data_IF_938416370761
#
_entry.id   IF_938416370761
#
_cell.length_a   1.000
_cell.length_b   1.000
_cell.length_c   1.000
_cell.angle_alpha   90.00
_cell.angle_beta   90.00
_cell.angle_gamma   90.00
#
_symmetry.space_group_name_H-M   'P 1'
#
loop_
_entity.id
_entity.type
_entity.pdbx_description
1 polymer ?
#
# COMPACT_ATOMS: atom_id res chain seq x y z
N UNK A 1 22.34 -49.29 41.79
CA UNK A 1 21.33 -48.79 41.16
C UNK A 1 20.94 -47.38 40.78
N UNK A 2 21.59 -47.14 39.83
CA UNK A 2 21.21 -45.65 39.25
C UNK A 2 20.17 -46.01 38.62
N UNK A 3 19.20 -45.02 39.15
CA UNK A 3 17.82 -44.18 38.64
C UNK A 3 17.46 -43.88 37.96
N UNK A 4 18.10 -43.79 36.34
CA UNK A 4 18.08 -42.89 35.71
C UNK A 4 16.57 -42.31 35.27
N UNK A 5 16.55 -41.05 35.32
CA UNK A 5 15.38 -40.53 35.45
C UNK A 5 15.38 -39.66 33.80
N UNK A 6 14.47 -40.09 32.98
CA UNK A 6 14.18 -39.25 31.80
C UNK A 6 13.76 -38.27 31.75
N UNK A 7 14.35 -37.69 31.25
CA UNK A 7 13.53 -36.18 31.17
C UNK A 7 12.68 -36.27 29.98
N UNK A 8 11.51 -36.26 30.57
CA UNK A 8 10.35 -35.96 29.42
C UNK A 8 10.69 -34.82 28.99
N UNK A 9 10.67 -35.13 27.71
CA UNK A 9 10.92 -34.05 26.41
C UNK A 9 9.43 -33.11 26.60
N UNK A 10 9.29 -31.73 26.57
CA UNK A 10 8.35 -31.50 26.69
C UNK A 10 7.10 -31.41 26.30
N UNK A 11 5.93 -31.77 26.11
CA UNK A 11 4.66 -32.18 25.58
C UNK A 11 4.49 -30.59 25.15
N UNK A 12 4.16 -30.50 23.39
CA UNK A 12 3.90 -29.61 22.04
C UNK A 12 2.37 -29.37 23.19
N UNK A 13 2.24 -27.49 22.88
CA UNK A 13 1.29 -26.92 23.49
C UNK A 13 0.54 -26.74 22.22
N UNK A 14 -0.99 -26.39 22.56
CA UNK A 14 -1.86 -25.88 21.44
C UNK A 14 -1.60 -23.97 21.61
N UNK A 15 -1.07 -23.80 20.31
CA UNK A 15 -1.54 -21.79 20.66
C UNK A 15 -2.16 -21.72 19.60
N UNK A 16 -3.25 -20.54 19.59
CA UNK A 16 -4.12 -20.19 18.93
C UNK A 16 -3.81 -18.71 18.60
N UNK A 17 -3.21 -18.07 17.53
CA UNK A 17 -3.30 -17.03 16.84
C UNK A 17 -4.66 -16.78 15.96
N UNK A 18 -4.83 -15.18 16.15
CA UNK A 18 -5.50 -14.34 15.08
C UNK A 18 -4.93 -13.60 14.27
N UNK A 19 -5.68 -14.00 13.04
CA UNK A 19 -4.40 -13.61 11.56
C UNK A 19 -5.88 -12.50 11.05
N UNK A 20 -5.55 -10.86 10.31
CA UNK A 20 -6.35 -10.27 9.61
C UNK A 20 -5.96 -10.31 8.36
N UNK A 21 -6.46 -9.90 7.28
CA UNK A 21 -5.85 -9.97 5.99
C UNK A 21 -7.59 -9.41 5.19
N UNK A 22 -7.03 -9.49 3.81
CA UNK A 22 -8.22 -9.17 2.70
C UNK A 22 -9.22 -10.12 2.46
N UNK A 23 -10.25 -10.43 2.20
CA UNK A 23 -11.64 -11.30 2.25
C UNK A 23 -10.99 -11.94 1.01
N UNK A 24 -10.58 -10.86 -0.22
CA UNK A 24 -9.77 -12.26 -1.71
C UNK A 24 -8.61 -12.54 -1.22
N UNK A 25 -7.71 -12.37 -0.71
CA UNK A 25 -6.56 -13.28 -0.46
C UNK A 25 -6.52 -14.63 1.04
N UNK A 26 -7.94 -14.66 1.16
CA UNK A 26 -8.12 -15.56 2.53
C UNK A 26 -7.74 -16.43 1.82
N UNK A 27 -8.18 -17.60 0.98
CA UNK A 27 -7.86 -19.06 0.46
C UNK A 27 -6.23 -18.96 -0.18
N UNK A 28 -5.93 -18.45 -0.10
CA UNK A 28 -4.04 -18.14 -0.91
C UNK A 28 -3.25 -18.14 0.73
N UNK A 29 -3.98 -17.47 1.89
CA UNK A 29 -3.23 -16.86 3.13
C UNK A 29 -3.65 -18.49 3.87
N UNK A 30 -4.70 -18.94 3.77
CA UNK A 30 -4.73 -20.34 4.55
C UNK A 30 -3.82 -21.32 4.23
N UNK A 31 -3.87 -21.43 2.97
CA UNK A 31 -2.17 -22.23 2.28
C UNK A 31 -1.20 -21.94 2.72
N UNK A 32 -0.71 -20.86 2.88
CA UNK A 32 0.37 -20.68 3.57
C UNK A 32 0.51 -20.69 4.69
N UNK A 33 -0.67 -21.12 6.09
CA UNK A 33 -0.64 -21.35 7.03
C UNK A 33 -0.16 -22.81 7.19
N UNK A 34 -1.09 -23.79 6.67
CA UNK A 34 -0.72 -24.87 6.24
C UNK A 34 0.90 -25.25 6.30
N UNK A 35 1.31 -24.56 5.16
CA UNK A 35 3.15 -24.31 5.07
C UNK A 35 3.53 -24.15 6.05
N UNK A 36 3.43 -23.36 6.59
CA UNK A 36 3.79 -22.68 8.21
C UNK A 36 3.95 -23.84 9.46
N UNK A 37 2.92 -24.58 9.26
CA UNK A 37 2.08 -25.46 10.39
C UNK A 37 3.64 -26.58 9.64
N UNK A 38 3.13 -27.35 8.77
CA UNK A 38 4.52 -28.52 7.81
C UNK A 38 5.86 -27.94 8.08
N UNK A 39 6.37 -26.92 8.07
CA UNK A 39 7.40 -26.28 8.44
C UNK A 39 8.41 -25.72 9.87
N UNK A 40 7.42 -25.92 10.74
CA UNK A 40 7.62 -25.78 12.48
C UNK A 40 7.62 -27.07 12.76
N UNK A 41 6.58 -28.23 12.25
CA UNK A 41 7.05 -29.55 12.67
C UNK A 41 8.26 -30.13 11.61
N UNK A 42 8.44 -29.57 10.83
CA UNK A 42 9.94 -30.50 9.92
C UNK A 42 10.98 -29.99 10.88
N UNK A 43 10.87 -28.50 11.47
CA UNK A 43 12.08 -27.78 12.34
C UNK A 43 12.22 -28.80 13.33
N UNK A 44 11.26 -29.61 14.21
CA UNK A 44 10.92 -30.39 15.43
C UNK A 44 10.28 -29.83 16.40
N UNK A 45 9.43 -28.34 16.15
CA UNK A 45 8.45 -28.03 17.04
C UNK A 45 7.44 -28.64 17.20
N UNK A 46 6.61 -28.85 18.47
CA UNK A 46 6.11 -29.85 19.10
C UNK A 46 4.93 -29.21 19.06
N UNK A 47 4.47 -28.01 18.81
CA UNK A 47 3.38 -27.41 19.09
C UNK A 47 2.36 -27.67 18.35
N UNK A 48 1.47 -27.29 18.31
CA UNK A 48 -0.25 -27.64 17.24
C UNK A 48 -0.65 -25.92 17.06
N UNK A 49 -0.81 -25.43 16.08
CA UNK A 49 -1.00 -24.35 15.46
C UNK A 49 -2.51 -23.98 15.21
N UNK A 50 -3.29 -23.00 15.65
CA UNK A 50 -4.72 -23.10 15.03
C UNK A 50 -4.90 -21.61 14.62
N UNK A 51 -5.04 -21.01 13.57
CA UNK A 51 -4.84 -20.10 13.01
C UNK A 51 -6.13 -19.44 13.04
N UNK A 52 -6.75 -18.73 12.77
CA UNK A 52 -8.31 -18.19 12.64
C UNK A 52 -7.79 -16.62 11.59
N UNK A 53 -8.77 -16.70 10.50
CA UNK A 53 -8.27 -15.64 9.54
C UNK A 53 -9.82 -14.47 10.06
N UNK A 54 -9.23 -13.43 10.17
CA UNK A 54 -10.11 -12.38 10.59
C UNK A 54 -10.39 -11.63 8.88
N UNK A 55 -11.25 -10.97 8.04
CA UNK A 55 -11.43 -10.29 7.15
C UNK A 55 -11.81 -9.01 7.39
N UNK A 56 -10.52 -8.54 7.45
CA UNK A 56 -9.94 -7.12 7.51
C UNK A 56 -8.85 -6.80 7.27
N UNK A 57 -9.21 -5.83 6.19
CA UNK A 57 -8.21 -5.54 4.79
C UNK A 57 -7.01 -4.60 5.56
N UNK A 58 -5.67 -4.58 5.09
CA UNK A 58 -5.06 -3.63 5.44
C UNK A 58 -5.50 -1.75 5.43
N UNK A 59 -6.02 -1.75 5.07
CA UNK A 59 -6.98 -0.35 4.89
C UNK A 59 -7.56 0.31 5.83
N UNK A 60 -8.40 -1.11 7.13
CA UNK A 60 -9.08 -0.75 7.62
C UNK A 60 -8.64 -1.67 9.32
N UNK A 61 -7.17 -1.79 9.40
CA UNK A 61 -6.71 -2.55 10.50
C UNK A 61 -6.15 -1.43 11.65
N UNK A 62 -5.81 -0.72 11.29
CA UNK A 62 -5.53 1.03 12.11
C UNK A 62 -6.88 0.71 12.88
N UNK A 63 -7.82 1.39 12.43
CA UNK A 63 -8.97 1.37 13.18
C UNK A 63 -9.74 -0.20 14.41
N UNK A 64 -9.62 -1.07 13.59
CA UNK A 64 -10.08 -2.37 14.26
C UNK A 64 -8.66 -2.56 15.44
N UNK A 65 -7.62 -2.57 15.25
CA UNK A 65 -6.78 -3.27 16.04
C UNK A 65 -6.68 -2.36 17.48
N UNK A 66 -6.81 -0.79 16.89
CA UNK A 66 -6.93 0.42 18.06
C UNK A 66 -7.98 0.01 18.85
N UNK A 67 -8.96 -0.34 18.71
CA UNK A 67 -10.38 -0.06 19.16
C UNK A 67 -10.49 -1.86 19.83
N UNK A 68 -9.85 -3.16 19.56
CA UNK A 68 -9.81 -3.99 19.83
C UNK A 68 -8.90 -4.83 20.37
N UNK A 69 -8.98 -4.08 21.60
CA UNK A 69 -7.91 -5.27 22.91
C UNK A 69 -8.25 -6.74 23.58
N UNK A 70 -9.30 -7.05 22.79
CA UNK A 70 -9.79 -8.50 23.48
C UNK A 70 -8.66 -9.42 22.76
N UNK A 71 -9.12 -10.74 23.58
CA UNK A 71 -8.28 -11.84 23.11
C UNK A 71 -9.12 -12.64 21.50
N UNK A 72 -9.69 -12.06 21.14
CA UNK A 72 -10.21 -12.54 19.60
C UNK A 72 -9.60 -10.71 18.43
N UNK A 73 -8.47 -10.31 19.60
CA UNK A 73 -8.27 -8.99 18.10
C UNK A 73 -7.05 -9.92 17.67
N UNK A 74 -6.96 -9.43 16.61
CA UNK A 74 -5.15 -10.06 15.70
C UNK A 74 -4.17 -10.02 16.18
N UNK A 75 -4.02 -11.07 16.28
CA UNK A 75 -2.21 -11.21 17.09
C UNK A 75 -1.14 -10.75 15.56
N UNK A 76 -1.44 -11.66 14.60
CA UNK A 76 -0.59 -10.63 12.92
C UNK A 76 -1.80 -10.21 12.15
N UNK A 77 -1.50 -8.94 11.65
CA UNK A 77 -2.08 -8.38 10.76
C UNK A 77 -1.41 -7.50 9.13
N UNK A 78 -2.11 -7.31 8.68
CA UNK A 78 -1.69 -6.78 7.38
C UNK A 78 -2.04 -5.38 7.76
N UNK A 79 -1.15 -4.25 7.28
CA UNK A 79 -1.22 -3.05 7.08
C UNK A 79 -0.16 -2.35 5.77
N UNK A 80 -1.13 -1.38 5.33
CA UNK A 80 -0.18 -0.46 4.53
C UNK A 80 0.60 0.35 5.60
N UNK A 81 1.43 0.92 4.87
CA UNK A 81 3.01 1.91 5.39
C UNK A 81 2.41 2.81 5.90
N UNK A 82 1.76 3.71 5.46
CA UNK A 82 0.80 4.69 5.75
C UNK A 82 0.53 4.56 7.40
N UNK A 83 0.24 3.20 7.63
CA UNK A 83 0.00 3.36 8.99
C UNK A 83 0.65 2.72 10.30
N UNK A 84 1.62 2.71 9.92
CA UNK A 84 3.00 2.33 10.88
C UNK A 84 2.97 3.29 11.78
N UNK A 85 2.75 4.34 11.17
CA UNK A 85 2.88 5.68 12.74
C UNK A 85 1.78 5.81 13.74
N UNK A 86 0.44 5.81 13.62
CA UNK A 86 -0.42 5.44 14.02
C UNK A 86 -0.74 4.04 15.49
N UNK A 87 -0.01 2.80 14.51
CA UNK A 87 -0.20 1.87 15.35
C UNK A 87 1.46 1.75 16.08
N UNK A 88 2.30 2.32 15.91
CA UNK A 88 3.66 2.34 16.82
C UNK A 88 3.04 3.22 17.87
N UNK A 89 2.30 4.52 17.58
CA UNK A 89 2.13 5.32 19.23
C UNK A 89 0.81 4.83 20.07
N UNK A 90 -0.14 3.78 19.66
CA UNK A 90 -0.99 3.34 20.35
C UNK A 90 -0.52 2.31 20.63
N UNK A 91 0.62 1.43 20.57
CA UNK A 91 1.71 0.27 20.97
C UNK A 91 0.78 -1.26 20.35
N UNK A 92 0.47 -0.92 19.27
CA UNK A 92 -0.28 -1.65 18.49
C UNK A 92 0.74 -2.81 17.81
N UNK A 93 2.12 -2.27 17.64
CA UNK A 93 3.33 -3.06 17.12
C UNK A 93 4.58 -3.50 17.85
N UNK A 94 4.38 -4.55 18.00
CA UNK A 94 5.98 -5.40 18.78
C UNK A 94 7.23 -4.45 18.38
N UNK A 95 7.67 -4.40 18.79
CA UNK A 95 9.49 -4.30 18.46
C UNK A 95 10.50 -5.56 18.18
N UNK A 96 10.82 -5.58 16.98
CA UNK A 96 11.75 -6.43 16.32
C UNK A 96 12.90 -6.53 17.26
N UNK A 97 13.56 -7.51 17.67
CA UNK A 97 14.66 -7.71 18.49
C UNK A 97 15.78 -9.25 17.91
N UNK A 98 16.43 -8.98 18.04
CA UNK A 98 17.39 -10.77 17.69
C UNK A 98 16.64 -10.88 16.64
N UNK A 99 17.09 -12.44 16.19
CA UNK A 99 16.67 -12.95 14.97
C UNK A 99 15.66 -12.26 14.03
N UNK A 100 14.28 -11.90 14.73
CA UNK A 100 13.25 -10.84 13.55
C UNK A 100 14.36 -9.35 13.05
N UNK A 101 15.30 -8.81 14.04
CA UNK A 101 15.03 -7.58 13.65
C UNK A 101 16.81 -7.63 12.42
N UNK A 102 17.28 -8.99 12.42
CA UNK A 102 18.46 -9.69 11.96
C UNK A 102 17.81 -9.97 10.25
N UNK A 103 16.86 -10.26 9.97
CA UNK A 103 15.63 -10.93 8.79
C UNK A 103 15.23 -9.91 8.29
N UNK A 104 15.20 -8.00 8.88
CA UNK A 104 15.34 -7.51 8.20
C UNK A 104 16.09 -6.85 7.20
N UNK A 105 17.23 -6.91 8.30
CA UNK A 105 18.65 -6.35 8.01
C UNK A 105 18.81 -7.07 7.14
N UNK A 106 19.56 -8.90 6.59
CA UNK A 106 19.50 -9.71 5.88
C UNK A 106 18.80 -9.50 4.88
N UNK A 107 17.58 -9.47 4.64
CA UNK A 107 16.30 -9.56 3.52
C UNK A 107 15.55 -8.52 2.85
N UNK A 108 15.58 -7.75 4.11
CA UNK A 108 14.63 -6.36 3.63
C UNK A 108 14.72 -5.11 3.52
N UNK A 109 16.77 -5.62 3.29
CA UNK A 109 17.33 -4.06 3.04
C UNK A 109 16.62 -2.99 2.08
N UNK A 110 17.14 -1.76 2.32
CA UNK A 110 16.92 -0.84 2.12
C UNK A 110 15.11 -0.27 1.66
N UNK A 111 14.25 -0.12 0.59
CA UNK A 111 13.02 0.45 0.70
C UNK A 111 12.40 -0.54 1.43
N UNK A 112 12.28 -2.26 1.54
CA UNK A 112 11.27 -3.32 2.68
C UNK A 112 11.55 -2.32 4.38
N UNK A 113 12.92 -2.38 4.41
CA UNK A 113 13.25 -1.71 5.79
C UNK A 113 12.53 -0.16 6.42
N UNK A 114 12.98 0.43 5.47
CA UNK A 114 11.73 1.62 5.45
C UNK A 114 10.70 1.73 5.50
N UNK A 115 9.54 1.04 5.80
CA UNK A 115 8.51 0.70 5.40
C UNK A 115 8.07 0.44 7.06
N UNK A 116 9.48 -0.33 7.66
CA UNK A 116 9.01 -0.58 9.01
C UNK A 116 9.44 -0.33 9.91
N UNK A 117 10.33 0.97 9.59
CA UNK A 117 11.30 1.53 10.64
C UNK A 117 10.75 3.09 11.27
N UNK A 118 10.43 2.98 12.89
CA UNK A 118 10.20 3.74 13.61
C UNK A 118 11.50 4.08 15.07
N UNK A 119 11.91 5.38 14.97
CA UNK A 119 12.58 5.45 15.84
C UNK A 119 13.90 4.62 16.05
N UNK A 120 14.40 4.32 14.73
CA UNK A 120 15.82 3.47 15.17
C UNK A 120 15.80 2.53 15.08
N UNK A 121 14.49 1.55 15.10
CA UNK A 121 13.97 0.36 15.27
C UNK A 121 13.39 -0.08 14.22
N UNK A 122 13.08 -1.54 14.25
CA UNK A 122 12.06 -2.01 13.04
C UNK A 122 10.69 -2.87 13.67
N UNK A 123 9.17 -2.45 13.72
CA UNK A 123 8.03 -2.57 14.21
C UNK A 123 6.97 -3.49 13.10
N UNK A 124 7.75 -4.50 12.19
CA UNK A 124 6.74 -5.39 11.47
C UNK A 124 7.71 -5.54 10.04
N UNK A 125 7.18 -6.74 9.71
CA UNK A 125 7.49 -7.77 8.45
C UNK A 125 7.19 -7.05 7.01
N UNK A 126 7.93 -6.33 6.63
CA UNK A 126 7.11 -6.01 4.70
C UNK A 126 7.53 -7.02 4.23
N UNK A 127 5.95 -7.15 3.36
CA UNK A 127 6.07 -8.46 2.70
C UNK A 127 5.65 -7.72 0.88
N UNK A 128 5.14 -6.28 0.76
CA UNK A 128 5.08 -6.02 -0.38
C UNK A 128 5.55 -4.91 -0.93
N UNK A 129 6.14 -4.19 -1.98
CA UNK A 129 6.92 -2.92 -1.87
C UNK A 129 6.02 -2.06 -3.46
N UNK A 130 5.04 -2.37 -3.36
CA UNK A 130 4.42 -2.38 -4.92
C UNK A 130 2.90 -1.45 -4.39
N UNK A 131 2.89 -1.01 -2.66
CA UNK A 131 1.34 -0.32 -2.67
C UNK A 131 1.54 1.00 -3.51
N UNK A 132 1.16 0.97 -4.59
CA UNK A 132 0.86 1.53 -6.13
C UNK A 132 0.24 1.47 -7.47
N UNK A 133 0.05 2.88 -7.53
CA UNK A 133 -0.93 2.70 -8.92
C UNK A 133 -0.41 3.19 -10.36
N UNK A 134 -0.72 2.63 -11.21
CA UNK A 134 -0.12 2.99 -12.43
C UNK A 134 -1.02 2.70 -13.56
N UNK A 135 -1.00 3.18 -14.78
CA UNK A 135 -2.28 3.12 -16.64
C UNK A 135 -2.03 1.51 -16.67
N UNK A 136 -3.19 0.77 -16.74
CA UNK A 136 -4.01 -0.20 -17.48
C UNK A 136 -4.14 0.13 -18.40
N UNK A 137 -4.25 -0.24 -19.60
CA UNK A 137 -5.08 -0.06 -20.79
C UNK A 137 -5.16 -1.00 -21.73
N UNK A 138 -5.81 -1.08 -22.83
CA UNK A 138 -6.36 -1.99 -23.94
C UNK A 138 -4.98 -1.59 -25.03
N UNK A 139 -4.26 -2.43 -25.38
CA UNK A 139 -3.58 -2.17 -26.83
C UNK A 139 -3.66 -1.63 -27.94
N UNK A 140 -5.19 -2.93 -27.76
CA UNK A 140 -6.23 -2.41 -29.15
C UNK A 140 -6.65 -0.91 -29.61
N UNK A 141 -6.51 -0.40 -28.49
CA UNK A 141 -7.49 0.88 -28.65
C UNK A 141 -6.18 2.13 -29.03
N UNK A 142 -4.83 1.78 -27.41
CA UNK A 142 -3.80 2.84 -27.06
C UNK A 142 -2.51 2.71 -27.48
N UNK A 143 -2.12 3.47 -28.25
CA UNK A 143 -0.31 2.47 -28.44
C UNK A 143 0.51 3.83 -27.31
N UNK A 144 1.95 3.42 -27.44
CA UNK A 144 2.96 3.75 -26.53
C UNK A 144 2.79 5.48 -26.60
N UNK A 145 1.96 5.24 -27.62
CA UNK A 145 2.69 7.11 -27.56
C UNK A 145 1.49 7.84 -27.28
N UNK A 146 0.03 7.16 -27.03
CA UNK A 146 -0.94 7.80 -26.63
C UNK A 146 -0.94 7.91 -25.45
N UNK A 147 -0.47 6.70 -24.49
CA UNK A 147 -0.12 6.50 -23.02
C UNK A 147 0.80 7.53 -22.34
N UNK A 148 1.51 8.06 -23.39
CA UNK A 148 2.85 9.43 -22.42
C UNK A 148 2.55 10.17 -21.61
N UNK A 149 1.60 10.70 -22.37
CA UNK A 149 0.64 11.98 -21.20
C UNK A 149 -0.92 11.62 -21.28
N UNK A 150 -1.21 12.92 -20.15
CA UNK A 150 -2.77 12.61 -19.90
C UNK A 150 -3.45 13.34 -21.01
N UNK A 151 -3.03 14.60 -21.98
CA UNK A 151 -3.73 14.74 -22.47
C UNK A 151 -3.72 14.21 -24.17
N UNK A 152 -3.32 13.57 -24.18
CA UNK A 152 -2.97 12.39 -25.83
C UNK A 152 -3.95 11.04 -25.18
N UNK A 153 -3.65 10.73 -24.01
CA UNK A 153 -4.75 9.62 -23.65
C UNK A 153 -5.89 9.64 -23.53
N UNK A 154 -6.52 10.85 -23.39
CA UNK A 154 -8.18 11.39 -22.74
C UNK A 154 -8.34 12.13 -24.62
N UNK A 155 -7.32 12.51 -25.45
CA UNK A 155 -7.82 13.10 -26.55
C UNK A 155 -8.11 12.04 -27.45
N UNK A 156 -7.12 10.83 -27.38
CA UNK A 156 -7.34 9.63 -28.08
C UNK A 156 -8.44 8.70 -27.89
N UNK A 157 -8.54 8.47 -26.55
CA UNK A 157 -10.24 8.31 -25.95
C UNK A 157 -11.49 8.77 -26.62
N UNK A 158 -11.57 9.99 -26.62
CA UNK A 158 -12.61 10.87 -27.30
C UNK A 158 -12.99 10.91 -28.21
N UNK A 159 -11.81 10.91 -29.05
CA UNK A 159 -11.71 10.36 -30.57
C UNK A 159 -12.37 9.34 -31.10
N UNK A 160 -11.89 8.38 -29.82
CA UNK A 160 -12.74 6.92 -30.68
C UNK A 160 -14.01 6.39 -30.06
N UNK A 161 -14.12 7.30 -29.18
CA UNK A 161 -15.63 7.00 -28.14
C UNK A 161 -15.32 6.34 -26.77
N UNK A 162 -14.36 5.98 -26.33
CA UNK A 162 -14.08 6.05 -25.24
C UNK A 162 -13.62 6.32 -24.10
N UNK A 163 -13.40 5.73 -22.79
CA UNK A 163 -13.05 6.96 -21.60
C UNK A 163 -12.14 6.06 -20.68
N UNK A 164 -11.41 6.99 -20.23
CA UNK A 164 -10.15 6.79 -19.27
C UNK A 164 -10.96 6.76 -17.77
N UNK A 165 -10.67 5.96 -16.82
CA UNK A 165 -10.84 6.14 -15.80
C UNK A 165 -9.31 6.21 -14.71
N UNK A 166 -10.02 7.33 -13.98
CA UNK A 166 -8.99 7.68 -12.96
C UNK A 166 -9.74 8.56 -11.71
N UNK A 167 -9.79 7.69 -10.91
CA UNK A 167 -10.46 8.26 -9.36
C UNK A 167 -9.88 8.99 -8.95
N UNK A 168 -9.70 10.68 -8.96
CA UNK A 168 -9.54 11.49 -8.38
C UNK A 168 -10.71 12.17 -7.32
N UNK A 169 -11.46 11.34 -7.19
CA UNK A 169 -12.30 11.86 -5.80
C UNK A 169 -12.14 10.98 -4.51
N UNK A 170 -11.20 9.62 -4.46
CA UNK A 170 -10.79 9.46 -3.14
C UNK A 170 -9.14 9.84 -2.97
N UNK A 171 -8.82 10.23 -1.93
CA UNK A 171 -7.41 10.76 -1.59
C UNK A 171 -6.00 9.61 -1.99
N UNK A 172 -6.17 8.84 -2.07
CA UNK A 172 -5.44 7.73 -2.33
C UNK A 172 -4.72 7.54 -3.62
N UNK A 173 -5.69 7.94 -4.94
CA UNK A 173 -5.53 8.13 -5.98
C UNK A 173 -5.50 9.62 -6.42
N UNK A 174 -6.66 10.34 -6.02
CA UNK A 174 -6.34 12.08 -6.12
C UNK A 174 -5.52 12.87 -5.62
N UNK A 175 -5.66 12.37 -4.30
CA UNK A 175 -4.70 13.47 -3.44
C UNK A 175 -3.11 13.49 -3.88
N UNK A 176 -2.37 12.17 -4.54
CA UNK A 176 -1.18 12.43 -4.83
C UNK A 176 -1.04 12.78 -5.80
N UNK A 177 -2.28 13.27 -7.07
CA UNK A 177 -1.72 14.17 -8.16
C UNK A 177 -1.20 15.86 -7.68
N UNK A 178 -1.72 16.27 -6.57
CA UNK A 178 -1.16 17.24 -5.62
C UNK A 178 0.61 17.46 -5.97
N UNK A 179 1.15 15.60 -5.66
CA UNK A 179 2.37 16.02 -5.49
C UNK A 179 3.18 16.30 -7.41
N UNK A 180 2.87 16.53 -7.92
CA UNK A 180 2.60 16.44 -9.65
C UNK A 180 3.86 17.11 -10.01
N UNK A 181 4.22 18.54 -9.50
CA UNK A 181 4.97 19.72 -9.81
C UNK A 181 5.84 20.13 -8.72
N UNK A 182 5.65 19.20 -7.23
CA UNK A 182 6.64 19.07 -6.18
C UNK A 182 6.01 19.76 -4.86
N UNK A 183 4.97 20.26 -5.00
CA UNK A 183 4.37 20.47 -3.74
C UNK A 183 4.56 19.21 -2.61
N UNK A 184 4.35 19.33 -1.62
CA UNK A 184 4.55 18.45 -0.60
C UNK A 184 4.41 18.56 0.71
N UNK A 185 4.20 17.53 1.81
CA UNK A 185 3.82 17.94 3.37
C UNK A 185 5.22 17.31 3.81
N UNK A 186 5.51 17.74 5.03
CA UNK A 186 6.41 16.61 6.11
C UNK A 186 5.70 16.88 7.34
N UNK A 187 6.07 15.56 7.88
CA UNK A 187 5.38 15.27 9.54
C UNK A 187 6.40 15.23 10.10
N UNK A 188 6.66 15.86 11.68
CA UNK A 188 7.98 15.63 12.50
C UNK A 188 7.06 15.02 13.90
N UNK A 189 8.21 14.15 14.06
CA UNK A 189 7.69 13.56 15.75
C UNK A 189 8.58 13.34 16.72
N UNK A 190 7.61 13.42 17.97
CA UNK A 190 8.65 13.22 19.35
C UNK A 190 9.43 12.17 19.70
N UNK A 191 10.17 11.88 20.29
CA UNK A 191 10.52 10.66 20.81
C UNK A 191 9.26 9.06 21.00
N UNK A 192 8.27 9.77 21.86
CA UNK A 192 7.26 9.04 21.76
C UNK A 192 6.50 8.46 20.63
N UNK A 193 6.66 9.36 19.49
CA UNK A 193 5.85 8.95 18.13
C UNK A 193 4.64 10.14 17.94
N UNK A 194 4.47 11.23 19.06
CA UNK A 194 3.47 11.99 19.18
C UNK A 194 3.87 12.82 17.39
N UNK A 195 2.32 13.49 17.23
CA UNK A 195 2.76 14.51 15.65
C UNK A 195 3.64 15.81 16.41
N UNK A 196 4.84 16.48 16.52
CA UNK A 196 4.90 17.76 16.47
C UNK A 196 4.52 19.11 15.87
N UNK A 197 4.58 18.58 14.65
CA UNK A 197 4.67 20.03 13.56
C UNK A 197 4.00 18.95 12.06
N UNK A 198 3.49 19.62 11.24
CA UNK A 198 2.76 19.41 10.10
C UNK A 198 3.29 20.17 9.16
N UNK A 199 3.86 20.57 8.21
CA UNK A 199 4.24 21.21 6.95
C UNK A 199 3.69 20.58 5.61
N UNK A 200 3.18 21.95 4.77
CA UNK A 200 2.76 21.65 3.22
C UNK A 200 2.39 23.29 2.84
N UNK A 201 2.86 22.45 1.55
CA UNK A 201 3.17 24.26 0.82
C UNK A 201 2.05 23.89 -0.68
N UNK A 202 1.24 22.97 -0.45
CA UNK A 202 0.15 23.04 -1.41
C UNK A 202 -0.34 24.31 -2.08
N UNK A 203 -0.22 25.47 -1.29
CA UNK A 203 -0.92 26.57 -1.56
C UNK A 203 0.05 27.73 -2.39
N UNK A 204 1.16 27.13 -2.85
CA UNK A 204 2.62 27.35 -3.49
C UNK A 204 1.94 27.07 -5.25
N UNK A 205 2.96 27.79 -5.46
CA UNK A 205 3.03 27.66 -7.27
C UNK A 205 2.75 26.37 -7.61
N UNK A 206 3.43 25.47 -7.17
CA UNK A 206 3.53 23.95 -7.33
C UNK A 206 2.12 23.22 -7.51
N UNK A 207 1.78 23.59 -6.10
CA UNK A 207 0.47 23.01 -5.95
C UNK A 207 -0.89 23.75 -7.00
N UNK A 208 -0.96 24.75 -6.99
CA UNK A 208 -1.50 26.01 -8.01
C UNK A 208 -1.60 24.72 -9.19
N UNK A 209 -0.20 24.59 -9.53
CA UNK A 209 -0.45 23.74 -10.76
C UNK A 209 -0.54 22.33 -11.06
N UNK A 210 -0.61 21.52 -9.88
CA UNK A 210 -1.05 20.48 -9.82
C UNK A 210 -2.60 20.58 -9.82
N UNK A 211 -3.43 21.55 -8.85
CA UNK A 211 -4.84 21.71 -8.97
C UNK A 211 -5.31 22.10 -10.33
N UNK A 212 -4.88 22.95 -10.96
CA UNK A 212 -4.99 22.89 -12.56
C UNK A 212 -4.82 21.78 -13.38
N UNK A 213 -4.17 21.13 -13.12
CA UNK A 213 -3.97 19.83 -14.07
C UNK A 213 -5.30 18.72 -13.51
N UNK A 214 -5.49 18.62 -11.95
CA UNK A 214 -6.79 17.92 -11.47
C UNK A 214 -8.04 18.68 -12.12
N UNK A 215 -8.35 19.96 -12.29
CA UNK A 215 -9.25 20.32 -12.69
C UNK A 215 -9.65 20.12 -14.20
N UNK A 216 -8.35 20.55 -14.99
CA UNK A 216 -8.34 19.78 -16.64
C UNK A 216 -8.87 18.53 -17.05
N UNK A 217 -8.34 17.50 -16.12
CA UNK A 217 -8.08 16.05 -15.95
C UNK A 217 -10.29 15.93 -15.69
N UNK A 218 -10.81 16.44 -14.66
CA UNK A 218 -12.25 16.50 -14.57
C UNK A 218 -13.00 16.89 -15.05
N UNK A 219 -12.46 18.28 -16.09
CA UNK A 219 -13.63 19.01 -16.84
C UNK A 219 -13.32 18.03 -18.63
N UNK A 220 -12.31 16.80 -18.56
CA UNK A 220 -11.99 16.48 -20.12
C UNK A 220 -13.52 15.42 -19.92
N UNK A 221 -14.60 15.64 -21.58
CA UNK A 221 -15.86 14.90 -21.70
C UNK A 221 -15.57 12.96 -21.64
N UNK A 222 -13.80 12.44 -21.93
CA UNK A 222 -13.35 11.58 -22.09
C UNK A 222 -12.94 10.82 -20.63
N UNK A 223 -12.81 11.59 -19.53
CA UNK A 223 -12.90 11.06 -17.89
C UNK A 223 -13.73 10.57 -17.02
N UNK A 224 -13.62 9.63 -16.52
CA UNK A 224 -14.76 9.09 -15.32
C UNK A 224 -13.83 9.28 -14.63
N UNK A 225 -14.44 9.25 -13.19
CA UNK A 225 -13.82 8.57 -11.86
C UNK A 225 -14.47 7.26 -12.00
N UNK A 226 -13.07 6.77 -11.06
CA UNK A 226 -12.86 5.11 -10.69
C UNK A 226 -11.42 4.98 -10.95
N UNK A 227 -11.43 3.36 -10.33
CA UNK A 227 -10.06 2.87 -10.32
C UNK A 227 -9.83 1.53 -10.50
N UNK A 228 -10.92 0.99 -10.64
CA UNK A 228 -11.20 -0.57 -10.60
C UNK A 228 -11.17 -1.17 -11.93
N UNK A 229 -10.59 -2.63 -12.16
CA UNK A 229 -11.11 -3.32 -13.54
C UNK A 229 -12.31 -2.74 -14.31
N UNK A 230 -12.41 -2.29 -15.30
CA UNK A 230 -13.73 -2.19 -15.97
C UNK A 230 -14.38 -3.39 -16.13
N UNK A 231 -16.18 -3.07 -16.28
CA UNK A 231 -16.81 -4.32 -16.71
C UNK A 231 -16.74 -4.28 -18.28
N UNK A 232 -17.56 -5.49 -18.94
CA UNK A 232 -17.66 -5.71 -20.16
C UNK A 232 -18.38 -4.76 -20.43
N UNK A 233 -19.48 -3.81 -19.99
CA UNK A 233 -20.46 -3.21 -20.71
C UNK A 233 -19.79 -1.68 -20.48
N UNK A 234 -19.14 -1.34 -20.13
CA UNK A 234 -18.49 0.34 -19.82
C UNK A 234 -17.35 0.03 -21.40
N UNK A 235 -18.00 1.56 -21.49
CA UNK A 235 -16.76 2.06 -22.23
C UNK A 235 -15.11 2.33 -21.53
N UNK A 236 -14.94 2.19 -20.84
CA UNK A 236 -13.54 2.21 -20.06
C UNK A 236 -12.63 1.41 -20.98
N UNK A 237 -11.36 1.89 -21.55
CA UNK A 237 -10.27 1.01 -21.86
C UNK A 237 -8.92 1.60 -21.74
N UNK A 238 -8.92 2.83 -20.39
CA UNK A 238 -7.70 2.89 -19.62
C UNK A 238 -8.22 3.33 -18.39
N UNK A 239 -7.29 2.97 -17.51
CA UNK A 239 -7.90 2.95 -15.93
C UNK A 239 -6.30 3.39 -15.27
N UNK A 240 -6.41 4.31 -14.73
CA UNK A 240 -5.25 4.57 -13.28
C UNK A 240 -5.53 3.48 -12.05
N UNK A 241 -5.27 1.94 -12.37
CA UNK A 241 -5.85 1.12 -11.49
C UNK A 241 -4.30 0.42 -10.10
N UNK A 242 -4.57 -0.05 -9.75
CA UNK A 242 -3.64 -0.45 -8.48
C UNK A 242 -3.07 -1.89 -8.73
N UNK A 243 -2.30 -1.90 -8.01
CA UNK A 243 -1.22 -3.31 -8.53
C UNK A 243 -1.54 -4.42 -8.37
N UNK A 244 -2.52 -4.20 -6.91
CA UNK A 244 -2.97 -5.67 -6.31
C UNK A 244 -4.25 -6.16 -7.34
N UNK A 245 -5.02 -5.31 -8.49
CA UNK A 245 -5.97 -5.50 -9.35
C UNK A 245 -5.04 -6.02 -10.85
N UNK A 246 -3.90 -6.18 -10.91
CA UNK A 246 -3.02 -6.47 -12.52
C UNK A 246 -3.38 -7.92 -12.41
N UNK A 247 -3.63 -8.72 -11.90
CA UNK A 247 -4.26 -9.97 -12.30
C UNK A 247 -5.55 -10.32 -12.86
N UNK A 248 -6.39 -9.15 -12.37
CA UNK A 248 -7.73 -9.22 -13.18
C UNK A 248 -7.82 -8.15 -14.44
N UNK A 249 -7.24 -6.99 -14.43
CA UNK A 249 -6.31 -6.76 -15.70
C UNK A 249 -6.40 -7.51 -16.84
N UNK A 250 -5.00 -7.71 -16.24
CA UNK A 250 -4.18 -8.87 -17.77
C UNK A 250 -5.58 -9.67 -18.27
N UNK A 251 -6.52 -10.48 -17.16
CA UNK A 251 -8.05 -11.26 -17.43
C UNK A 251 -8.50 -10.40 -18.28
N UNK A 252 -9.09 -9.43 -18.02
CA UNK A 252 -9.90 -8.48 -18.60
C UNK A 252 -9.50 -8.21 -20.09
N UNK A 253 -8.39 -7.61 -19.83
CA UNK A 253 -7.83 -7.15 -21.77
C UNK A 253 -7.15 -8.37 -22.42
N UNK A 254 -6.80 -9.77 -21.41
CA UNK A 254 -6.38 -10.52 -22.16
C UNK A 254 -4.73 -10.30 -23.07
N UNK A 255 -4.89 -10.63 -24.34
CA UNK A 255 -3.57 -10.63 -25.12
C UNK A 255 -3.61 -8.72 -25.40
N UNK A 256 -4.51 -7.81 -25.53
CA UNK A 256 -3.97 -6.48 -25.71
C UNK A 256 -3.86 -6.11 -24.20
N UNK A 257 -3.99 -6.86 -22.85
CA UNK A 257 -2.94 -5.56 -21.83
C UNK A 257 -1.92 -5.35 -22.30
N UNK A 258 -1.90 -3.80 -21.80
CA UNK A 258 -0.97 -2.94 -21.50
C UNK A 258 -0.58 -2.24 -20.08
N UNK A 259 0.32 -1.77 -19.85
CA UNK A 259 0.49 -1.15 -18.77
C UNK A 259 1.83 0.15 -18.69
N UNK A 260 1.66 1.14 -18.34
CA UNK A 260 2.78 2.29 -18.44
C UNK A 260 2.63 2.73 -17.11
N UNK A 261 3.94 4.14 -16.74
CA UNK A 261 3.93 4.35 -15.62
C UNK A 261 2.46 5.89 -15.87
N UNK A 262 2.58 6.71 -14.45
CA UNK A 262 1.26 7.76 -14.48
C UNK A 262 1.78 8.43 -15.78
N UNK A 263 0.89 8.69 -16.44
CA UNK A 263 1.33 9.61 -17.53
C UNK A 263 1.64 11.08 -16.89
N UNK A 264 2.17 11.62 -18.33
CA UNK A 264 2.76 13.09 -17.91
C UNK A 264 1.32 14.15 -18.04
N UNK A 265 1.80 14.89 -17.57
CA UNK A 265 0.91 16.47 -17.64
C UNK A 265 1.40 17.80 -17.83
N UNK A 266 0.96 18.30 -18.63
CA UNK A 266 1.63 19.91 -19.09
C UNK A 266 0.85 21.07 -18.46
N UNK A 267 1.20 21.89 -17.77
CA UNK A 267 0.29 23.11 -17.41
C UNK A 267 1.61 24.04 -17.43
N UNK A 268 0.81 25.23 -17.62
CA UNK A 268 1.61 26.61 -18.04
C UNK A 268 3.42 26.41 -18.41
N UNK A 269 3.37 25.06 -19.31
CA UNK A 269 4.82 24.88 -20.27
C UNK A 269 5.92 23.81 -18.82
N UNK A 270 5.19 23.69 -18.11
CA UNK A 270 6.42 22.61 -17.57
C UNK A 270 5.08 21.32 -17.40
N UNK A 271 6.24 20.36 -17.58
CA UNK A 271 5.65 18.43 -18.00
C UNK A 271 6.33 17.77 -17.09
N UNK A 272 5.31 17.24 -16.15
CA UNK A 272 5.98 16.57 -15.33
C UNK A 272 4.58 15.02 -15.25
N UNK A 273 5.46 13.79 -14.75
CA UNK A 273 4.93 13.31 -14.26
C UNK A 273 3.56 12.96 -13.14
N UNK A 274 2.23 12.48 -13.02
CA UNK A 274 1.03 13.09 -12.11
C UNK A 274 1.87 11.93 -11.35
N UNK A 275 1.60 12.94 -10.03
CA UNK A 275 1.76 12.40 -8.59
C UNK A 275 1.34 11.05 -8.70
N UNK A 276 1.95 10.00 -7.80
CA UNK A 276 1.35 9.13 -7.48
C UNK A 276 2.18 8.57 -6.22
N UNK A 277 1.59 7.59 -5.28
CA UNK A 277 2.04 7.22 -3.97
C UNK A 277 3.19 5.69 -4.22
N UNK A 278 3.96 5.39 -4.09
CA UNK A 278 4.54 4.78 -3.52
C UNK A 278 4.89 4.04 -2.63
N UNK A 279 4.29 2.44 -2.13
CA UNK A 279 4.17 2.00 -0.76
C UNK A 279 4.44 0.92 -0.79
N UNK A 280 4.28 0.16 0.73
CA UNK A 280 4.40 -1.36 0.64
C UNK A 280 3.43 -1.41 1.91
N UNK A 281 3.38 -2.88 1.83
CA UNK A 281 2.57 -3.25 3.20
C UNK A 281 3.61 -4.70 4.10
N UNK A 282 2.80 -4.56 5.26
CA UNK A 282 4.26 -5.01 6.62
C UNK A 282 3.09 -5.94 7.01
N UNK A 283 3.24 -7.46 7.93
CA UNK A 283 2.56 -7.70 8.74
C UNK A 283 2.80 -7.01 9.98
N UNK A 284 1.98 -6.81 10.83
CA UNK A 284 2.37 -6.39 12.01
C UNK A 284 2.11 -7.59 13.39
N UNK A 285 3.01 -7.59 14.92
CA UNK A 285 2.39 -8.17 15.83
C UNK A 285 1.98 -7.11 16.55
N UNK A 286 0.84 -7.65 17.17
CA UNK A 286 0.23 -7.00 18.04
C UNK A 286 0.55 -7.10 19.74
N UNK A 287 1.24 -7.00 19.98
CA UNK A 287 1.65 -7.09 21.64
C UNK A 287 0.51 -7.39 22.98
N UNK A 288 -0.31 -6.56 22.00
CA UNK A 288 -1.44 -6.24 23.34
C UNK A 288 -2.51 -7.46 23.53
N UNK A 289 -2.62 -8.50 22.44
CA UNK A 289 -3.50 -9.63 22.40
C UNK A 289 -2.73 -10.56 23.25
N UNK A 290 -1.30 -11.24 23.13
CA UNK A 290 -0.27 -11.91 23.69
C UNK A 290 0.13 -11.62 24.77
N UNK A 291 -0.71 -10.51 26.01
CA UNK A 291 0.02 -10.05 27.02
C UNK A 291 0.18 -10.92 27.81
N UNK A 292 1.45 -11.29 28.30
CA UNK A 292 1.59 -12.21 29.53
C UNK A 292 1.77 -13.86 28.78
N UNK A 293 1.28 -13.98 27.89
CA UNK A 293 1.49 -15.22 27.11
C UNK A 293 2.70 -15.20 26.26
N UNK A 294 3.77 -15.35 26.54
CA UNK A 294 5.49 -15.25 25.45
C UNK A 294 5.45 -16.34 24.27
N UNK A 295 4.76 -17.48 24.44
CA UNK A 295 5.02 -18.61 23.64
C UNK A 295 4.07 -18.19 22.35
N UNK A 296 2.53 -17.46 22.74
CA UNK A 296 1.70 -16.66 21.56
C UNK A 296 1.88 -15.61 20.94
N UNK A 297 3.08 -15.17 21.62
CA UNK A 297 4.05 -13.58 20.99
C UNK A 297 4.82 -13.92 20.07
N UNK A 298 5.90 -15.28 20.78
CA UNK A 298 6.67 -15.89 19.67
C UNK A 298 5.76 -16.02 18.84
N UNK A 299 4.96 -16.93 18.65
CA UNK A 299 4.19 -17.77 17.67
C UNK A 299 3.75 -16.39 16.32
N UNK A 300 3.15 -15.23 16.52
CA UNK A 300 3.19 -14.86 15.99
C UNK A 300 3.97 -13.66 15.05
N UNK A 301 5.15 -13.45 16.01
CA UNK A 301 6.30 -13.13 15.17
C UNK A 301 6.62 -14.06 14.36
N UNK A 302 6.57 -15.90 14.57
CA UNK A 302 7.39 -16.82 13.36
C UNK A 302 6.61 -17.32 12.58
N UNK A 303 4.85 -16.83 12.76
CA UNK A 303 4.47 -16.57 11.41
C UNK A 303 4.05 -15.72 10.81
N UNK A 304 4.42 -14.50 11.61
CA UNK A 304 5.09 -13.17 10.40
C UNK A 304 6.23 -12.88 9.39
N UNK A 305 7.14 -13.33 10.39
CA UNK A 305 8.44 -13.36 9.92
C UNK A 305 7.96 -14.70 8.56
N UNK A 306 7.72 -15.90 8.74
CA UNK A 306 7.37 -16.79 7.17
C UNK A 306 6.14 -16.06 6.46
N UNK A 307 5.32 -15.69 7.05
CA UNK A 307 4.35 -14.97 5.75
C UNK A 307 5.18 -13.86 4.82
N UNK A 308 6.43 -13.04 5.41
CA UNK A 308 7.32 -12.27 4.78
C UNK A 308 8.36 -13.32 4.13
N UNK A 309 8.55 -14.45 4.67
CA UNK A 309 9.77 -15.24 3.76
C UNK A 309 9.76 -14.89 2.50
N UNK A 310 11.10 -15.34 1.93
CA UNK A 310 11.12 -15.65 0.58
C UNK A 310 10.26 -16.62 -0.25
N UNK A 311 9.76 -17.35 0.29
CA UNK A 311 8.84 -18.66 0.00
C UNK A 311 7.74 -18.27 -0.25
N UNK A 312 7.16 -17.05 0.66
CA UNK A 312 5.41 -16.33 0.47
C UNK A 312 5.25 -15.55 -0.41
N UNK A 313 6.40 -15.06 -0.06
CA UNK A 313 6.63 -13.58 -1.44
C UNK A 313 7.23 -13.91 -3.13
N UNK A 314 7.65 -15.40 -3.10
CA UNK A 314 7.74 -15.09 -4.43
C UNK A 314 6.08 -16.11 -4.72
N UNK A 315 5.33 -16.73 -3.86
CA UNK A 315 4.15 -17.72 -4.37
C UNK A 315 3.02 -16.14 -4.32
N UNK A 316 3.19 -15.22 -3.74
CA UNK A 316 2.28 -13.62 -4.11
C UNK A 316 2.89 -13.40 -4.94
N UNK A 317 4.12 -13.27 -6.01
CA UNK A 317 4.58 -12.97 -6.99
C UNK A 317 3.91 -13.68 -8.17
N UNK A 318 3.83 -14.90 -7.98
CA UNK A 318 3.17 -16.09 -8.81
C UNK A 318 1.92 -16.04 -9.51
N UNK A 319 1.07 -15.98 -8.21
CA UNK A 319 -0.43 -16.20 -8.06
C UNK A 319 -0.87 -14.45 -8.64
N UNK A 320 -0.35 -13.28 -8.25
CA UNK A 320 -0.77 -12.26 -8.30
C UNK A 320 0.11 -11.01 -9.15
N UNK A 321 1.24 -11.43 -9.31
CA UNK A 321 2.05 -10.32 -9.69
C UNK A 321 2.67 -9.36 -8.59
N UNK A 322 2.49 -9.84 -6.90
CA UNK A 322 3.06 -8.99 -6.03
C UNK A 322 4.42 -8.45 -6.28
N UNK A 323 4.60 -7.36 -6.49
CA UNK A 323 6.26 -7.40 -5.90
C UNK A 323 6.67 -7.57 -4.51
N UNK A 324 8.19 -8.37 -4.76
CA UNK A 324 8.36 -8.50 -3.29
C UNK A 324 9.52 -7.70 -2.43
N UNK A 325 9.62 -7.90 -1.02
CA UNK A 325 10.67 -7.19 -0.65
C UNK A 325 11.53 -7.89 -0.45
N UNK A 326 11.60 -8.93 -0.44
CA UNK A 326 12.29 -9.77 -0.30
C UNK A 326 13.31 -10.11 -1.11
N UNK A 327 14.86 -10.20 -1.14
CA UNK A 327 16.00 -10.06 -1.49
C UNK A 327 16.52 -11.38 -2.53
N UNK A 328 16.10 -12.46 -1.89
CA UNK A 328 15.90 -13.54 -2.36
C UNK A 328 15.22 -13.61 -3.51
N UNK A 329 13.73 -13.54 -3.30
CA UNK A 329 12.23 -12.99 -3.80
C UNK A 329 12.44 -12.78 -5.11
N UNK A 330 12.73 -11.16 -4.45
CA UNK A 330 13.28 -10.67 -6.37
C UNK A 330 14.29 -10.82 -7.50
N UNK A 331 15.06 -12.48 -7.09
CA UNK A 331 15.43 -12.74 -7.93
C UNK A 331 14.95 -13.80 -8.73
N UNK A 332 13.45 -13.89 -8.77
CA UNK A 332 12.96 -14.28 -9.54
C UNK A 332 13.01 -14.66 -11.15
N UNK A 333 13.46 -15.77 -11.89
CA UNK A 333 13.60 -15.34 -13.23
C UNK A 333 12.87 -14.53 -14.12
N UNK A 334 11.35 -14.68 -14.14
CA UNK A 334 10.73 -14.00 -15.02
C UNK A 334 10.34 -12.22 -14.19
N UNK A 335 11.33 -11.81 -13.33
CA UNK A 335 10.85 -10.55 -12.56
C UNK A 335 11.15 -9.24 -13.92
N UNK A 336 12.74 -9.93 -14.46
CA UNK A 336 13.19 -8.81 -15.02
C UNK A 336 12.58 -8.39 -16.59
N UNK A 337 11.77 -9.01 -16.97
CA UNK A 337 10.97 -9.38 -18.16
C UNK A 337 9.70 -9.08 -17.98
N UNK A 338 9.08 -8.74 -16.76
CA UNK A 338 7.54 -8.77 -16.27
C UNK A 338 7.49 -7.15 -16.64
N UNK A 339 6.68 -6.92 -17.64
CA UNK A 339 6.32 -5.17 -17.91
C UNK A 339 5.82 -4.70 -16.69
N UNK A 340 5.00 -5.59 -15.86
CA UNK A 340 4.54 -4.40 -14.16
C UNK A 340 5.86 -4.20 -13.68
N UNK A 341 6.52 -4.96 -13.54
CA UNK A 341 7.54 -4.74 -12.74
C UNK A 341 8.87 -3.84 -12.92
N UNK A 342 8.77 -3.60 -14.69
CA UNK A 342 9.72 -2.54 -15.29
C UNK A 342 8.84 -1.74 -14.95
N UNK A 343 7.75 -1.40 -14.90
CA UNK A 343 6.75 -0.13 -14.79
C UNK A 343 6.88 0.36 -13.28
N UNK A 344 6.82 -0.65 -12.65
CA UNK A 344 6.80 -0.50 -11.26
C UNK A 344 7.93 0.23 -11.18
N UNK A 345 9.24 -0.46 -11.38
CA UNK A 345 10.86 0.74 -10.89
C UNK A 345 10.56 1.69 -11.47
N UNK A 346 10.32 1.83 -12.64
CA UNK A 346 10.17 2.91 -13.30
C UNK A 346 9.46 3.99 -12.51
N UNK A 347 7.99 3.90 -12.21
CA UNK A 347 7.24 4.90 -11.31
C UNK A 347 7.95 5.24 -9.89
N UNK A 348 8.96 4.29 -9.05
CA UNK A 348 9.37 4.71 -8.04
C UNK A 348 10.35 5.40 -8.01
N UNK A 349 10.61 6.03 -9.35
CA UNK A 349 11.68 6.92 -9.51
C UNK A 349 10.95 8.51 -9.36
N UNK A 350 9.68 8.41 -9.45
CA UNK A 350 8.87 10.16 -9.14
C UNK A 350 7.57 9.65 -7.88
N UNK A 351 7.29 8.45 -7.71
CA UNK A 351 6.37 7.85 -6.64
C UNK A 351 6.91 8.70 -5.33
N UNK A 352 5.79 9.53 -4.65
CA UNK A 352 5.60 10.00 -3.65
C UNK A 352 5.67 9.08 -2.50
N UNK A 353 6.53 8.82 -1.22
CA UNK A 353 6.40 8.00 -0.41
C UNK A 353 5.48 7.69 0.28
N UNK A 354 4.64 6.43 0.46
CA UNK A 354 3.46 6.46 1.21
C UNK A 354 3.86 5.97 2.90
N UNK A 355 4.57 6.98 3.30
CA UNK A 355 5.24 7.71 4.60
C UNK A 355 4.54 8.29 5.57
N UNK A 356 4.38 8.28 7.15
CA UNK A 356 3.46 9.49 7.48
C UNK A 356 2.82 10.66 7.51
N UNK A 357 1.97 9.98 6.68
CA UNK A 357 0.99 10.97 6.01
C UNK A 357 -0.10 11.35 6.96
N UNK A 358 -0.04 12.90 6.80
CA UNK A 358 -1.00 13.40 7.80
C UNK A 358 -2.08 12.70 8.08
N UNK A 359 -3.34 12.72 8.83
CA UNK A 359 -4.79 12.62 8.96
C UNK A 359 -5.52 13.13 8.00
N UNK A 360 -5.48 14.88 8.13
CA UNK A 360 -5.93 15.66 7.21
C UNK A 360 -6.09 15.60 5.63
N UNK A 361 -4.56 14.87 5.24
CA UNK A 361 -3.95 14.87 3.94
C UNK A 361 -5.54 13.54 3.67
N UNK A 362 -5.62 12.91 4.12
CA UNK A 362 -6.88 11.66 3.63
C UNK A 362 -8.36 12.30 3.44
N UNK A 363 -8.52 13.75 3.69
CA UNK A 363 -9.93 14.34 3.83
C UNK A 363 -10.24 16.09 3.05
N UNK A 364 -9.36 16.28 3.18
CA UNK A 364 -9.03 17.97 2.58
C UNK A 364 -9.08 17.57 0.82
N UNK A 365 -7.85 17.04 0.48
CA UNK A 365 -8.40 16.69 -1.56
C UNK A 365 -9.52 16.10 -1.75
N UNK A 366 -10.24 15.62 -0.68
CA UNK A 366 -11.33 15.06 -1.09
C UNK A 366 -12.54 15.96 -1.29
N UNK A 367 -12.49 16.86 -0.04
CA UNK A 367 -12.68 18.12 0.01
C UNK A 367 -13.15 19.69 -1.45
N UNK A 368 -11.46 19.24 -1.84
CA UNK A 368 -11.23 19.99 -2.83
C UNK A 368 -11.77 19.64 -4.24
N UNK A 369 -11.36 18.72 -4.49
CA UNK A 369 -11.93 18.12 -5.71
C UNK A 369 -13.91 17.75 -5.88
N UNK A 370 -14.12 17.52 -4.46
CA UNK A 370 -15.86 17.55 -4.58
C UNK A 370 -16.57 18.92 -5.00
N UNK A 371 -15.40 19.98 -4.33
CA UNK A 371 -15.69 21.34 -4.78
C UNK A 371 -15.60 21.70 -6.33
N UNK A 372 -14.78 20.93 -7.29
CA UNK A 372 -14.40 21.44 -8.51
C UNK A 372 -15.79 20.21 -9.10
N UNK A 373 -16.45 18.97 -8.95
CA UNK A 373 -16.94 18.08 -8.87
C UNK A 373 -18.78 19.58 -9.27
N UNK A 374 -18.47 19.85 -7.72
CA UNK A 374 -20.29 20.59 -8.07
C UNK A 374 -19.79 21.98 -8.59
N UNK A 375 -18.71 22.46 -8.47
CA UNK A 375 -18.74 23.91 -9.45
C UNK A 375 -18.49 24.55 -8.33
N UNK A 376 -18.26 24.29 -7.25
CA UNK A 376 -17.75 25.72 -6.28
C UNK A 376 -16.57 25.87 -6.43
N UNK A 377 -15.90 25.03 -6.89
CA UNK A 377 -13.97 25.07 -6.99
C UNK A 377 -14.69 25.40 -8.49
N UNK A 378 -13.44 26.46 -9.05
CA UNK A 378 -13.13 27.16 -10.60
C UNK A 378 -11.81 27.90 -10.69
N UNK A 379 -11.53 27.77 -11.87
CA UNK A 379 -10.32 28.28 -12.25
C UNK A 379 -9.93 29.80 -12.03
N UNK A 380 -11.14 30.32 -11.81
CA UNK A 380 -11.04 32.34 -10.75
C UNK A 380 -10.48 31.65 -9.46
N UNK A 381 -11.25 30.94 -8.59
CA UNK A 381 -10.91 30.98 -7.31
C UNK A 381 -10.21 29.86 -6.63
N UNK A 382 -9.90 29.46 -7.72
CA UNK A 382 -8.60 27.84 -7.67
C UNK A 382 -7.43 28.67 -6.41
N UNK A 383 -6.90 29.72 -6.65
CA UNK A 383 -6.07 29.81 -4.97
C UNK A 383 -6.35 29.44 -4.08
N UNK A 384 -7.72 30.31 -3.91
CA UNK A 384 -8.69 30.51 -2.60
C UNK A 384 -8.64 29.18 -2.26
N UNK A 385 -9.27 28.16 -2.85
CA UNK A 385 -9.75 26.67 -2.67
C UNK A 385 -7.93 25.70 -2.48
N UNK A 386 -6.95 26.05 -2.74
CA UNK A 386 -5.82 25.69 -2.66
C UNK A 386 -5.15 25.98 -1.16
N UNK A 387 -5.42 27.12 -0.73
CA UNK A 387 -5.30 27.74 0.47
C UNK A 387 -6.09 27.02 1.34
N UNK A 388 -6.95 26.84 0.88
CA UNK A 388 -8.26 26.19 2.39
C UNK A 388 -8.07 24.79 2.53
N UNK A 389 -7.54 24.52 1.60
CA UNK A 389 -6.87 23.05 1.47
C UNK A 389 -5.33 22.80 2.37
N UNK A 390 -4.47 23.22 2.12
CA UNK A 390 -3.06 23.75 2.50
C UNK A 390 -3.63 23.47 4.07
N UNK A 391 -4.26 25.20 4.28
CA UNK A 391 -4.88 25.45 5.85
C UNK A 391 -5.16 23.78 6.73
N UNK A 392 -6.16 23.38 5.74
CA UNK A 392 -6.61 22.00 6.38
C UNK A 392 -5.98 21.14 6.97
N UNK A 393 -4.69 20.76 6.13
CA UNK A 393 -3.32 19.97 6.53
C UNK A 393 -2.65 20.18 7.07
N UNK A 394 -2.54 21.55 7.74
CA UNK A 394 -1.15 22.27 8.45
C UNK A 394 -2.47 22.15 10.02
N UNK A 395 -3.37 22.56 9.69
CA UNK A 395 -4.35 23.00 11.02
C UNK A 395 -5.14 21.88 11.58
N UNK A 396 -4.82 20.52 10.82
CA UNK A 396 -5.59 19.42 11.85
C UNK A 396 -4.63 19.13 13.01
N UNK A 397 -5.21 19.15 14.03
CA UNK A 397 -5.19 18.56 15.50
C UNK A 397 -4.22 17.21 15.64
N UNK A 398 -3.62 17.01 15.96
CA UNK A 398 -2.75 15.60 15.89
C UNK A 398 -3.61 14.24 16.57
N UNK A 399 -3.97 13.33 15.15
CA UNK A 399 -4.91 12.49 15.88
C UNK A 399 -4.71 11.46 16.75
#
# INVERSE_FOLDING_TARGET
>A
MACGGQQQKPEGKTIYLNYSGTASDKEFNLTLFEEFKAERAAAGDKNTYVIEYLEIGPDKVDSVVLDWKGAGAPDVYEAASDKIGILYQKGALAKLGGKYAEFIDNYMAGFGATLVSMNGAYYGYPYTGDNTYYLQYDKSVFTEEDVKSIEGLLAKAEQEGYEVAYDLETAFWGAAALFTFGADYSTSYDEDGNVLEIKADFNGAAGLKAAKAIYSIMQHPAWVNGSGVPTAESNVRATIGGTWDIAKFKEFYGDNYGCAVMPTVTVDGDTQHLGCFVGGKFFGVNPQVSSGDTDRLVAAHELAMFLAGQKAQTMRYENFGIAPCHSEAKKHPNMANDPNMIVLNEQAKFGHPQDAVPAAFWTAPTTFVGGIKDGTVTLENLQEAIDTLNNSIIGAPAA
#
